data_IF_597513659873
#
_entry.id   IF_597513659873
#
_cell.length_a   1.000
_cell.length_b   1.000
_cell.length_c   1.000
_cell.angle_alpha   90.00
_cell.angle_beta   90.00
_cell.angle_gamma   90.00
#
_symmetry.space_group_name_H-M   'P 1'
#
loop_
_entity.id
_entity.type
_entity.pdbx_description
1 polymer ?
#
# COMPACT_ATOMS: atom_id res chain seq x y z
N UNK A 1 5.52 1.96 14.96
CA UNK A 1 5.11 2.91 14.53
C UNK A 1 3.89 3.34 13.62
N UNK A 2 4.25 2.00 12.39
CA UNK A 2 3.16 2.19 11.36
C UNK A 2 2.20 1.03 11.14
N UNK A 3 3.19 -0.31 11.93
CA UNK A 3 2.26 -1.15 11.45
C UNK A 3 1.33 -1.29 12.73
N UNK A 4 -0.22 -1.68 12.67
CA UNK A 4 -1.20 -1.21 13.94
C UNK A 4 -1.04 -2.55 14.34
N UNK A 5 -1.74 -2.26 16.00
CA UNK A 5 -2.17 -3.69 16.60
C UNK A 5 -1.05 -5.22 16.76
N UNK A 6 0.19 -4.31 17.51
CA UNK A 6 1.31 -4.70 16.80
C UNK A 6 1.51 -5.91 18.45
N UNK A 7 1.39 -5.16 19.43
CA UNK A 7 1.12 -5.37 21.07
C UNK A 7 0.35 -6.70 20.74
N UNK A 8 -1.26 -6.35 20.69
CA UNK A 8 -2.04 -7.34 20.65
C UNK A 8 -1.68 -8.55 19.74
N UNK A 9 -1.18 -8.58 18.80
CA UNK A 9 -1.21 -9.69 18.21
C UNK A 9 0.43 -10.20 18.24
N UNK A 10 1.36 -10.03 19.23
CA UNK A 10 2.02 -10.39 19.58
C UNK A 10 3.06 -10.69 18.02
N UNK A 11 3.25 -9.52 17.66
CA UNK A 11 4.30 -9.53 16.21
C UNK A 11 5.21 -8.12 16.37
N UNK A 12 6.41 -9.17 16.24
CA UNK A 12 7.60 -8.09 16.02
C UNK A 12 7.79 -8.09 13.96
N UNK A 13 8.01 -7.42 13.59
CA UNK A 13 8.69 -6.99 12.57
C UNK A 13 9.89 -7.19 12.24
N UNK A 14 10.08 -7.91 11.64
CA UNK A 14 11.40 -8.34 10.87
C UNK A 14 12.39 -7.23 10.33
N UNK A 15 11.87 -6.22 10.24
CA UNK A 15 13.32 -5.06 9.75
C UNK A 15 12.77 -3.82 10.19
N UNK A 16 13.41 -2.76 10.59
CA UNK A 16 12.89 -1.74 10.68
C UNK A 16 11.85 -0.97 9.57
N UNK A 17 12.00 -1.18 8.63
CA UNK A 17 10.84 -0.89 7.44
C UNK A 17 10.34 -2.23 7.22
N UNK A 18 9.04 -2.49 7.29
CA UNK A 18 8.39 -3.58 7.01
C UNK A 18 8.07 -3.49 5.47
N UNK A 19 8.40 -4.76 4.53
CA UNK A 19 8.08 -4.85 3.46
C UNK A 19 6.38 -4.81 2.81
N UNK A 20 6.37 -5.01 1.41
CA UNK A 20 5.12 -4.85 1.35
C UNK A 20 4.12 -6.62 1.65
N UNK A 21 4.71 -7.76 1.21
CA UNK A 21 4.22 -8.86 1.45
C UNK A 21 4.28 -9.00 3.61
N UNK A 22 4.93 -8.53 3.86
CA UNK A 22 4.64 -8.62 5.69
C UNK A 22 3.99 -7.53 6.01
N UNK A 23 4.08 -6.44 5.50
CA UNK A 23 2.73 -5.55 5.73
C UNK A 23 1.01 -6.33 5.35
N UNK A 24 0.90 -6.97 4.19
CA UNK A 24 -0.40 -7.55 3.74
C UNK A 24 -0.44 -8.96 4.76
N UNK A 25 0.74 -9.79 4.90
CA UNK A 25 0.25 -10.74 6.20
C UNK A 25 -0.32 -10.34 7.19
N UNK A 26 0.19 -8.63 7.73
CA UNK A 26 -0.19 -8.51 9.01
C UNK A 26 -1.63 -8.01 9.00
N UNK A 27 -2.10 -7.57 7.66
CA UNK A 27 -3.63 -7.07 7.68
C UNK A 27 -4.67 -8.11 7.46
N UNK A 28 -3.38 -9.90 6.97
CA UNK A 28 -4.15 -10.68 7.37
C UNK A 28 -4.36 -11.63 8.93
N UNK A 29 -3.46 -11.26 9.52
CA UNK A 29 -3.29 -11.89 10.82
C UNK A 29 -4.27 -10.98 11.91
N UNK A 30 -4.44 -9.70 11.44
CA UNK A 30 -5.90 -8.71 11.76
C UNK A 30 -6.71 -9.24 11.87
N UNK A 31 -7.45 -9.90 10.46
CA UNK A 31 -8.64 -10.18 10.00
C UNK A 31 -8.67 -11.40 10.54
N UNK A 32 -7.88 -12.55 10.68
CA UNK A 32 -7.69 -13.73 11.30
C UNK A 32 -8.51 -13.64 12.52
N UNK A 33 -7.30 -13.40 13.37
CA UNK A 33 -7.54 -12.98 15.01
C UNK A 33 -8.90 -12.12 15.09
N UNK A 34 -9.14 -11.23 14.90
CA UNK A 34 -10.40 -10.53 14.86
C UNK A 34 -11.51 -11.26 14.13
N UNK A 35 -11.71 -12.49 12.94
CA UNK A 35 -12.54 -12.99 12.32
C UNK A 35 -13.47 -11.70 11.21
N UNK A 36 -12.67 -11.48 10.83
CA UNK A 36 -13.33 -9.92 9.94
C UNK A 36 -14.09 -10.08 8.73
N UNK A 37 -13.49 -11.50 8.03
CA UNK A 37 -13.46 -12.19 6.76
C UNK A 37 -15.03 -12.78 6.65
N UNK A 38 -15.88 -13.00 7.49
CA UNK A 38 -16.85 -13.41 8.24
C UNK A 38 -18.20 -12.55 7.47
N UNK A 39 -17.81 -10.94 7.78
CA UNK A 39 -18.39 -10.26 7.86
C UNK A 39 -17.76 -8.99 6.43
N UNK A 40 -17.17 -9.27 5.67
CA UNK A 40 -16.24 -8.34 4.56
C UNK A 40 -16.93 -9.34 3.21
N UNK A 41 -17.23 -7.99 2.21
CA UNK A 41 -17.94 -8.49 1.06
C UNK A 41 -16.63 -8.06 0.03
N UNK A 42 -15.74 -8.89 0.07
CA UNK A 42 -14.21 -8.48 -1.10
C UNK A 42 -14.73 -8.14 -2.58
N UNK A 43 -13.88 -8.03 -3.57
CA UNK A 43 -14.27 -7.50 -4.35
C UNK A 43 -15.34 -6.77 -4.90
N UNK A 44 -16.11 -5.76 -4.09
CA UNK A 44 -17.04 -4.90 -3.87
C UNK A 44 -16.77 -3.81 -4.42
N UNK A 45 -17.14 -2.98 -4.92
CA UNK A 45 -16.81 -1.42 -5.24
C UNK A 45 -18.26 -0.83 -5.08
N UNK A 46 -18.31 0.21 -3.62
CA UNK A 46 -19.58 1.19 -3.50
C UNK A 46 -19.47 1.90 -4.45
N UNK A 47 -20.62 1.88 -5.03
CA UNK A 47 -20.54 3.34 -6.52
C UNK A 47 -21.84 4.17 -5.60
N UNK A 48 -22.97 4.49 -4.94
CA UNK A 48 -23.79 5.11 -4.32
C UNK A 48 -24.18 4.65 -2.57
N UNK A 49 -23.81 5.66 -1.78
CA UNK A 49 -24.50 5.97 -0.55
C UNK A 49 -25.53 6.78 -0.29
N UNK A 50 -26.94 6.48 -0.15
CA UNK A 50 -27.30 7.49 0.06
C UNK A 50 -28.44 7.45 0.97
N UNK A 51 -29.04 8.23 1.85
CA UNK A 51 -29.83 8.46 3.25
C UNK A 51 -31.46 8.02 2.78
N UNK A 52 -32.22 7.33 3.33
CA UNK A 52 -33.47 6.87 2.85
C UNK A 52 -34.30 7.37 4.67
N UNK A 53 -34.96 8.24 4.51
CA UNK A 53 -35.74 9.28 5.41
C UNK A 53 -36.76 8.39 5.72
N UNK A 54 -37.71 7.73 4.86
CA UNK A 54 -38.31 6.61 5.47
C UNK A 54 -38.44 5.22 6.43
N UNK A 55 -37.13 5.29 5.76
CA UNK A 55 -36.33 3.76 6.43
C UNK A 55 -35.61 4.66 7.61
N UNK A 56 -35.33 5.39 8.09
CA UNK A 56 -34.12 5.84 9.00
C UNK A 56 -32.67 5.33 8.53
N UNK A 57 -32.31 4.87 7.34
CA UNK A 57 -31.38 3.83 6.95
C UNK A 57 -30.53 4.40 5.90
N UNK A 58 -29.06 4.37 5.90
CA UNK A 58 -28.37 4.76 4.67
C UNK A 58 -28.40 3.41 3.74
N UNK A 59 -28.89 3.49 2.56
CA UNK A 59 -28.73 2.46 1.13
C UNK A 59 -27.61 2.31 0.54
N UNK A 60 -26.67 1.41 0.55
CA UNK A 60 -25.66 1.13 -0.08
C UNK A 60 -25.66 0.17 -1.19
N UNK A 61 -25.21 1.19 -2.67
CA UNK A 61 -25.11 0.48 -3.93
C UNK A 61 -23.89 -0.11 -3.97
N UNK A 62 -23.33 -1.34 -4.50
CA UNK A 62 -22.68 -2.01 -5.14
C UNK A 62 -22.38 -2.06 -6.82
N UNK A 63 -21.42 -2.44 -6.96
CA UNK A 63 -21.02 -3.26 -8.58
C UNK A 63 -21.60 -4.48 -8.76
N UNK A 64 -21.71 -5.21 -7.08
CA UNK A 64 -22.37 -6.65 -7.86
C UNK A 64 -24.05 -6.39 -8.02
N UNK A 65 -24.60 -5.07 -7.71
CA UNK A 65 -26.12 -5.24 -7.39
C UNK A 65 -26.88 -5.25 -6.28
N UNK A 66 -26.16 -5.46 -5.28
CA UNK A 66 -26.42 -5.12 -3.56
C UNK A 66 -27.68 -4.37 -3.29
N UNK A 67 -28.25 -4.02 -2.31
CA UNK A 67 -28.54 -2.70 -1.79
C UNK A 67 -28.72 -2.84 -0.41
N UNK A 68 -27.69 -3.23 0.20
CA UNK A 68 -26.95 -2.85 1.54
C UNK A 68 -27.74 -1.85 2.41
N UNK A 69 -28.32 -2.27 3.20
CA UNK A 69 -29.33 -1.20 4.62
C UNK A 69 -28.63 -0.73 5.73
N UNK A 70 -27.92 0.03 6.06
CA UNK A 70 -27.13 0.19 7.62
C UNK A 70 -27.50 1.30 8.11
N UNK A 71 -27.73 1.71 9.16
CA UNK A 71 -27.96 2.61 10.51
C UNK A 71 -26.61 3.64 10.59
N UNK A 72 -25.57 2.77 10.84
CA UNK A 72 -24.23 3.88 10.37
C UNK A 72 -23.34 3.40 8.80
N UNK A 73 -22.41 4.64 8.88
CA UNK A 73 -21.15 4.55 7.72
C UNK A 73 -20.00 5.38 7.94
N UNK A 74 -18.84 4.43 8.40
CA UNK A 74 -17.76 4.74 9.08
C UNK A 74 -16.92 4.53 7.11
N UNK A 75 -16.25 5.53 6.84
CA UNK A 75 -15.52 5.38 5.32
C UNK A 75 -14.16 5.68 5.56
N UNK A 76 -13.75 4.19 5.78
CA UNK A 76 -12.18 4.22 5.39
C UNK A 76 -11.47 3.57 4.01
N UNK A 77 -11.78 4.35 3.20
CA UNK A 77 -11.66 4.49 1.57
C UNK A 77 -10.08 4.82 1.37
N UNK A 78 -9.76 5.55 2.60
CA UNK A 78 -7.64 5.46 2.22
C UNK A 78 -7.87 6.99 1.07
N UNK A 79 -6.53 7.84 0.96
CA UNK A 79 -6.31 9.05 0.54
C UNK A 79 -5.54 8.62 -0.89
N UNK A 80 -4.92 7.60 -1.24
CA UNK A 80 -4.29 7.33 -2.56
C UNK A 80 -4.57 5.81 -3.25
N UNK A 81 -5.44 5.35 -3.60
CA UNK A 81 -5.95 4.29 -3.84
C UNK A 81 -6.40 4.40 -5.18
N UNK A 82 -6.73 5.41 -5.83
CA UNK A 82 -7.20 5.80 -7.56
C UNK A 82 -5.62 5.86 -8.12
N UNK A 83 -5.53 5.05 -9.32
CA UNK A 83 -4.33 5.49 -10.14
C UNK A 83 -4.81 6.47 -10.60
N UNK A 84 -3.99 7.35 -11.14
CA UNK A 84 -4.12 8.80 -12.10
C UNK A 84 -3.01 8.30 -13.15
N UNK A 85 -3.10 8.17 -14.66
CA UNK A 85 -2.31 8.16 -15.33
C UNK A 85 -1.93 9.74 -15.75
N UNK A 86 -0.69 9.65 -16.26
CA UNK A 86 -0.23 11.23 -16.30
C UNK A 86 -0.98 11.88 -17.76
N UNK A 87 -1.30 12.68 -17.98
CA UNK A 87 -2.36 13.59 -19.00
C UNK A 87 -1.08 13.85 -20.37
N UNK A 88 -0.63 12.72 -20.72
CA UNK A 88 0.13 13.09 -22.01
C UNK A 88 -0.21 12.72 -23.62
N UNK A 89 -0.50 13.95 -24.08
CA UNK A 89 -1.07 12.98 -25.44
C UNK A 89 -0.75 11.73 -26.06
N UNK A 90 -1.34 11.01 -26.04
CA UNK A 90 -1.48 9.70 -27.17
C UNK A 90 -0.86 8.91 -26.12
N UNK A 91 -1.16 8.82 -24.99
CA UNK A 91 -0.17 8.11 -24.35
C UNK A 91 -1.24 6.34 -24.24
N UNK A 92 -2.18 6.64 -24.57
CA UNK A 92 -2.86 5.23 -25.15
C UNK A 92 -2.46 4.46 -26.44
N UNK A 93 -1.55 5.01 -27.39
CA UNK A 93 -1.22 4.77 -28.49
C UNK A 93 -0.26 4.44 -28.38
N UNK A 94 0.92 3.71 -26.80
CA UNK A 94 1.95 3.23 -27.40
C UNK A 94 2.00 1.75 -27.37
N UNK A 95 2.57 1.10 -28.26
CA UNK A 95 2.37 -0.21 -28.98
C UNK A 95 2.88 -1.07 -28.01
N UNK A 96 3.71 -0.62 -27.38
CA UNK A 96 4.76 -1.45 -26.05
C UNK A 96 3.71 -1.54 -24.92
N UNK A 97 3.94 -2.65 -24.21
CA UNK A 97 3.53 -2.96 -22.54
C UNK A 97 3.18 -1.21 -21.64
N UNK A 98 2.55 -1.67 -21.80
CA UNK A 98 2.09 -0.04 -20.15
C UNK A 98 1.25 -0.85 -18.99
N UNK A 99 1.31 0.04 -17.54
CA UNK A 99 1.23 -0.74 -16.44
C UNK A 99 1.12 0.40 -15.72
N UNK A 100 0.46 0.39 -14.33
CA UNK A 100 0.70 1.42 -13.49
C UNK A 100 1.54 0.53 -12.20
N UNK A 101 2.33 0.84 -11.19
CA UNK A 101 2.45 0.64 -10.31
C UNK A 101 1.92 -0.20 -9.03
N UNK A 102 0.42 0.67 -8.78
CA UNK A 102 -0.09 -0.20 -8.09
C UNK A 102 -1.14 -0.86 -8.45
N UNK A 103 -0.33 -1.38 -10.03
CA UNK A 103 -1.54 -2.66 -10.68
C UNK A 103 -0.33 -3.06 -11.68
N UNK A 104 0.63 -3.39 -10.65
CA UNK A 104 1.54 -4.46 -11.30
C UNK A 104 1.36 -5.23 -12.29
N UNK A 105 2.12 -6.06 -13.75
CA UNK A 105 1.83 -6.74 -14.33
C UNK A 105 2.80 -8.12 -13.99
N UNK A 106 2.64 -8.66 -13.20
CA UNK A 106 4.36 -9.78 -12.67
C UNK A 106 3.57 -10.63 -13.54
N UNK A 107 2.62 -11.39 -14.45
CA UNK A 107 2.37 -12.09 -16.31
C UNK A 107 3.69 -11.17 -17.10
N UNK A 108 3.58 -9.98 -17.07
CA UNK A 108 4.71 -9.30 -17.97
C UNK A 108 6.38 -9.38 -17.17
N UNK A 109 6.30 -9.13 -16.44
CA UNK A 109 7.66 -8.75 -15.80
C UNK A 109 8.24 -9.95 -15.24
N UNK A 110 7.82 -11.15 -14.52
CA UNK A 110 8.50 -12.08 -13.77
C UNK A 110 8.13 -11.76 -12.56
N UNK A 111 7.98 -12.56 -11.62
CA UNK A 111 8.18 -12.27 -10.12
C UNK A 111 9.19 -11.17 -9.58
N UNK A 112 10.60 -11.81 -10.28
CA UNK A 112 11.36 -11.27 -9.89
C UNK A 112 12.51 -10.32 -11.37
N UNK A 113 11.39 -10.13 -11.87
CA UNK A 113 11.85 -8.75 -13.03
C UNK A 113 12.55 -10.15 -14.12
N UNK A 114 12.63 -11.14 -14.18
CA UNK A 114 13.09 -12.14 -15.02
C UNK A 114 13.21 -12.12 -16.45
N UNK A 115 11.59 -11.23 -17.02
CA UNK A 115 11.37 -11.35 -18.08
C UNK A 115 12.06 -9.65 -18.82
N UNK A 116 12.59 -9.42 -18.00
CA UNK A 116 13.16 -7.51 -18.21
C UNK A 116 14.38 -7.67 -19.17
N UNK A 117 15.18 -8.51 -19.09
CA UNK A 117 16.69 -8.74 -19.51
C UNK A 117 16.77 -8.21 -21.00
N UNK A 118 16.01 -8.51 -22.01
CA UNK A 118 16.28 -7.77 -23.70
C UNK A 118 15.42 -6.54 -23.38
N UNK A 119 14.37 -6.38 -22.41
CA UNK A 119 13.37 -4.84 -22.70
C UNK A 119 14.37 -3.59 -22.28
N UNK A 120 13.83 -2.87 -23.04
CA UNK A 120 14.17 -0.99 -22.54
C UNK A 120 13.11 -0.74 -22.37
N UNK A 121 12.70 -0.37 -20.93
CA UNK A 121 12.22 0.10 -19.43
C UNK A 121 12.03 1.54 -19.87
N UNK A 122 10.41 1.61 -19.30
CA UNK A 122 10.39 3.51 -18.90
C UNK A 122 9.61 3.66 -17.91
N UNK A 123 10.32 4.37 -16.98
CA UNK A 123 9.22 4.39 -15.72
C UNK A 123 8.93 6.08 -15.18
N UNK A 124 8.08 6.68 -15.59
CA UNK A 124 7.31 7.90 -15.21
C UNK A 124 6.64 8.55 -14.44
N UNK A 125 7.61 9.35 -13.80
CA UNK A 125 7.76 9.87 -12.17
C UNK A 125 8.85 9.53 -11.33
N UNK A 126 9.21 10.04 -10.54
CA UNK A 126 10.05 10.31 -9.64
C UNK A 126 9.91 9.82 -8.01
N UNK A 127 8.60 9.82 -7.99
CA UNK A 127 8.15 9.49 -6.39
C UNK A 127 8.71 8.40 -6.00
N UNK A 128 8.17 8.70 -4.09
CA UNK A 128 8.59 7.27 -3.32
C UNK A 128 8.36 5.83 -4.20
N UNK A 129 7.51 5.83 -4.91
CA UNK A 129 7.15 4.29 -5.31
C UNK A 129 8.29 4.67 -6.11
N UNK A 130 8.89 5.14 -7.47
CA UNK A 130 10.11 5.27 -8.14
C UNK A 130 11.36 5.24 -7.08
N UNK A 131 11.61 5.49 -6.11
CA UNK A 131 12.65 5.28 -5.48
C UNK A 131 13.08 3.95 -5.61
N UNK A 132 11.80 3.17 -4.74
CA UNK A 132 12.16 1.66 -4.53
C UNK A 132 12.20 0.99 -5.87
N UNK A 133 11.23 1.46 -7.06
CA UNK A 133 11.21 0.81 -7.91
C UNK A 133 12.76 0.61 -8.95
N UNK A 134 13.04 1.82 -9.01
CA UNK A 134 14.19 1.96 -10.29
C UNK A 134 15.56 1.07 -9.95
N UNK A 135 16.35 0.88 -8.87
CA UNK A 135 17.54 0.21 -8.43
C UNK A 135 17.17 -1.63 -8.68
N UNK A 136 15.95 -1.90 -8.79
CA UNK A 136 15.32 -3.04 -9.02
C UNK A 136 15.06 -3.36 -10.81
N UNK A 137 14.71 -1.90 -11.07
CA UNK A 137 14.67 -2.13 -12.81
C UNK A 137 15.89 -2.20 -13.38
N UNK A 138 16.73 -1.05 -12.80
CA UNK A 138 17.63 -0.98 -13.33
C UNK A 138 18.97 -2.18 -13.36
N UNK A 139 18.75 -3.37 -12.03
CA UNK A 139 19.32 -4.15 -12.28
C UNK A 139 19.04 -5.50 -13.27
N UNK A 140 17.54 -5.30 -13.64
CA UNK A 140 16.92 -6.39 -14.14
C UNK A 140 16.72 -6.22 -15.77
N UNK A 141 16.31 -4.43 -16.00
CA UNK A 141 16.38 -4.40 -17.33
C UNK A 141 17.83 -4.27 -18.32
N UNK A 142 17.66 -4.77 -19.92
CA UNK A 142 18.70 -4.42 -21.16
C UNK A 142 18.61 -3.16 -20.70
N UNK A 143 17.74 -1.81 -20.56
CA UNK A 143 17.91 -0.60 -20.12
C UNK A 143 16.90 -0.14 -19.59
N UNK A 144 16.88 0.96 -18.87
CA UNK A 144 15.73 1.61 -18.22
C UNK A 144 15.95 3.09 -18.53
N UNK A 145 14.71 3.96 -18.88
CA UNK A 145 14.47 4.68 -19.04
C UNK A 145 14.09 5.38 -17.80
N UNK A 146 14.38 6.59 -16.95
CA UNK A 146 13.79 7.79 -15.55
C UNK A 146 13.15 8.97 -16.08
N UNK A 147 12.08 9.00 -16.19
CA UNK A 147 11.33 10.33 -17.10
C UNK A 147 10.94 10.90 -15.56
N UNK A 148 11.61 12.10 -15.96
CA UNK A 148 11.32 13.33 -14.56
C UNK A 148 10.88 14.50 -14.48
N UNK A 149 9.91 14.80 -13.91
CA UNK A 149 9.52 16.61 -14.30
C UNK A 149 10.17 17.22 -12.91
N UNK A 150 10.17 16.10 -11.67
CA UNK A 150 10.60 17.21 -10.28
C UNK A 150 11.21 16.02 -9.59
N UNK A 151 12.23 16.25 -9.43
CA UNK A 151 13.26 15.63 -8.52
C UNK A 151 12.87 15.43 -7.14
N UNK A 152 12.79 14.00 -6.45
CA UNK A 152 12.54 13.80 -5.43
C UNK A 152 13.72 14.36 -4.09
N UNK A 153 13.98 14.73 -3.03
CA UNK A 153 14.80 14.57 -1.82
C UNK A 153 14.89 13.39 -1.42
N UNK A 154 16.57 12.41 -1.73
CA UNK A 154 16.68 11.57 -1.34
C UNK A 154 17.25 11.60 -0.11
N UNK A 155 17.26 10.44 1.00
CA UNK A 155 17.92 10.65 1.96
C UNK A 155 18.45 9.10 2.51
N UNK A 156 19.09 8.76 3.25
CA UNK A 156 19.85 7.58 3.93
C UNK A 156 18.47 6.69 4.43
N UNK A 157 17.91 5.64 3.94
CA UNK A 157 16.73 4.79 4.75
C UNK A 157 17.18 4.30 6.05
N UNK A 158 18.29 3.88 5.95
CA UNK A 158 19.01 3.16 7.34
C UNK A 158 17.98 2.02 7.75
N UNK A 159 17.55 1.33 6.23
CA UNK A 159 16.75 -0.39 7.08
C UNK A 159 17.82 -0.95 7.88
N UNK A 160 17.58 -1.97 8.59
CA UNK A 160 17.77 -3.16 9.30
C UNK A 160 16.90 -4.39 9.39
N UNK A 161 17.23 -5.51 9.60
CA UNK A 161 16.65 -6.74 10.74
C UNK A 161 16.33 -6.00 12.35
N UNK A 162 14.80 -6.50 12.08
CA UNK A 162 15.17 -6.11 13.74
C UNK A 162 16.07 -6.83 14.89
N UNK A 163 16.51 -5.30 16.04
CA UNK A 163 17.09 -6.34 16.98
C UNK A 163 16.21 -7.53 17.96
N UNK A 164 17.04 -8.15 18.04
CA UNK A 164 16.58 -9.76 18.95
C UNK A 164 16.80 -8.97 20.30
N UNK A 165 17.51 -8.69 20.80
CA UNK A 165 17.79 -8.25 21.85
C UNK A 165 15.97 -7.07 22.41
N UNK A 166 16.29 -6.53 21.58
CA UNK A 166 14.94 -5.17 21.61
C UNK A 166 14.08 -5.85 22.13
N UNK A 167 13.97 -6.90 20.87
CA UNK A 167 12.58 -7.51 20.77
C UNK A 167 12.08 -8.33 22.40
N UNK A 168 13.35 -8.95 22.68
CA UNK A 168 12.93 -10.18 23.68
C UNK A 168 12.86 -9.19 24.96
N UNK A 169 13.30 -7.78 24.86
CA UNK A 169 12.82 -6.69 25.99
C UNK A 169 12.01 -5.76 25.59
N UNK A 170 10.77 -6.20 24.97
CA UNK A 170 9.80 -5.15 24.78
C UNK A 170 8.71 -5.25 26.12
N UNK A 171 8.42 -4.79 27.01
CA UNK A 171 7.56 -4.32 27.96
C UNK A 171 6.00 -3.86 27.35
N UNK A 172 5.16 -4.19 28.26
CA UNK A 172 3.15 -3.59 27.61
C UNK A 172 3.36 -2.09 27.70
N UNK A 173 2.90 -1.87 26.33
CA UNK A 173 2.52 -0.35 26.09
C UNK A 173 3.85 0.08 25.14
N UNK A 174 4.71 -1.08 24.80
CA UNK A 174 6.17 -0.22 23.91
C UNK A 174 5.71 0.30 22.70
N UNK A 175 4.30 -0.02 21.66
CA UNK A 175 4.42 0.18 21.07
C UNK A 175 2.91 1.44 20.59
N UNK A 176 2.91 1.79 21.90
CA UNK A 176 2.31 3.17 21.93
C UNK A 176 3.35 4.13 22.64
N UNK A 177 4.49 3.97 23.54
CA UNK A 177 5.01 5.19 24.02
C UNK A 177 6.41 5.14 22.49
N UNK A 178 6.78 4.16 21.60
CA UNK A 178 7.16 4.22 20.33
C UNK A 178 6.43 5.00 19.30
N UNK A 179 5.31 4.86 19.13
CA UNK A 179 4.19 5.84 18.05
C UNK A 179 4.28 7.36 18.38
N UNK A 180 3.87 7.36 20.30
CA UNK A 180 4.66 9.03 20.94
C UNK A 180 5.64 9.45 20.82
N UNK A 181 7.03 8.76 21.28
CA UNK A 181 7.72 9.52 21.02
C UNK A 181 8.04 9.38 18.94
N UNK A 182 7.85 8.83 18.48
CA UNK A 182 7.83 8.84 16.70
C UNK A 182 7.18 10.56 16.58
N UNK A 183 5.98 10.75 17.14
CA UNK A 183 5.25 12.22 17.02
C UNK A 183 5.85 13.15 17.66
N UNK A 184 6.47 12.91 18.76
CA UNK A 184 6.93 14.42 19.39
C UNK A 184 8.30 14.67 18.61
N UNK A 185 9.35 13.90 18.01
CA UNK A 185 10.23 13.75 17.09
C UNK A 185 9.65 14.91 16.35
N UNK A 186 8.83 14.12 15.50
CA UNK A 186 8.29 14.88 13.72
C UNK A 186 7.29 15.83 13.71
N UNK A 187 6.72 16.24 14.96
CA UNK A 187 5.58 17.49 14.77
C UNK A 187 6.59 18.78 15.78
N UNK A 188 7.91 18.38 15.87
CA UNK A 188 8.16 19.95 16.36
C UNK A 188 8.04 19.76 18.08
N UNK A 189 8.14 18.51 18.73
CA UNK A 189 7.95 18.73 20.20
C UNK A 189 9.07 19.31 20.82
#
# INVERSE_FOLDING_TARGET
VYMPLLEELDYIPTERYAKGAEILQHCRRIAEHYDLYRDALLHTEVHEIRWDTDLSRWLIFTDRGDCIRARFVSLANGYIHKPKLPGIPGIGEFAGKTFHTSRWDYDYTGEHLEHLADKRVGIIGTGATAIQCVPHLAAAAGQLYVFQRTPSTVDVRGNQPTDQDWAAGVESGWQQRRIENFQILTAGG
#
